data_IF_748209256127
#
_entry.id   IF_748209256127
#
_cell.length_a   1.000
_cell.length_b   1.000
_cell.length_c   1.000
_cell.angle_alpha   90.00
_cell.angle_beta   90.00
_cell.angle_gamma   90.00
#
_symmetry.space_group_name_H-M   'P 1'
#
loop_
_entity.id
_entity.type
_entity.pdbx_description
1 polymer ?
#
# COMPACT_ATOMS: atom_id res chain seq x y z
N UNK A 1 8.95 2.72 -4.90
CA UNK A 1 9.10 2.10 -6.52
C UNK A 1 10.73 1.42 -6.35
N UNK A 2 10.39 0.48 -7.16
CA UNK A 2 11.93 -0.45 -7.19
C UNK A 2 12.77 0.28 -8.59
N UNK A 3 13.92 0.70 -8.39
CA UNK A 3 14.69 1.70 -9.57
C UNK A 3 16.02 0.79 -9.73
N UNK A 4 16.00 0.74 -10.89
CA UNK A 4 17.15 0.12 -11.43
C UNK A 4 18.44 1.43 -11.79
N UNK A 5 19.28 1.61 -11.08
CA UNK A 5 20.07 2.82 -10.85
C UNK A 5 21.09 3.20 -12.65
N UNK A 6 21.25 1.85 -12.54
CA UNK A 6 22.12 2.31 -13.62
C UNK A 6 21.44 2.31 -14.66
N UNK A 7 19.97 1.44 -14.99
CA UNK A 7 19.38 2.22 -16.36
C UNK A 7 18.85 3.52 -16.32
N UNK A 8 18.97 4.10 -15.13
CA UNK A 8 18.20 5.47 -14.50
C UNK A 8 19.24 6.34 -15.10
N UNK A 9 20.61 6.28 -14.85
CA UNK A 9 21.97 7.05 -14.99
C UNK A 9 22.40 6.70 -16.17
N UNK A 10 22.12 5.64 -16.90
CA UNK A 10 22.19 5.40 -18.51
C UNK A 10 20.61 6.57 -19.78
N UNK A 11 19.82 6.06 -18.78
CA UNK A 11 18.67 7.21 -19.15
C UNK A 11 18.63 8.63 -19.18
N UNK A 12 19.86 9.05 -18.24
CA UNK A 12 19.88 10.43 -17.85
C UNK A 12 18.71 11.11 -16.63
N UNK A 13 17.97 10.50 -16.01
CA UNK A 13 17.07 10.42 -15.53
C UNK A 13 16.74 11.82 -14.49
N UNK A 14 18.04 11.66 -13.84
CA UNK A 14 18.10 12.49 -12.66
C UNK A 14 18.15 14.31 -13.59
N UNK A 15 18.24 14.45 -14.74
CA UNK A 15 19.09 15.70 -15.20
C UNK A 15 17.36 16.39 -15.96
N UNK A 16 16.56 15.03 -16.41
CA UNK A 16 15.40 15.87 -16.95
C UNK A 16 14.64 15.61 -15.78
N UNK A 17 14.39 15.13 -14.65
CA UNK A 17 13.52 15.42 -13.48
C UNK A 17 13.93 16.91 -12.56
N UNK A 18 15.23 17.44 -12.87
CA UNK A 18 15.88 18.65 -11.73
C UNK A 18 15.05 19.68 -13.22
N UNK A 19 15.27 19.81 -14.40
CA UNK A 19 15.03 20.64 -15.75
C UNK A 19 13.35 20.51 -15.03
N UNK A 20 12.67 19.41 -15.48
CA UNK A 20 10.54 19.40 -15.13
C UNK A 20 10.61 20.27 -13.78
N UNK A 21 11.57 20.02 -12.33
CA UNK A 21 11.02 20.32 -11.07
C UNK A 21 11.58 21.85 -11.51
N UNK A 22 12.61 22.52 -11.92
CA UNK A 22 12.56 23.85 -12.15
C UNK A 22 11.35 24.58 -13.22
N UNK A 23 11.09 23.89 -14.48
CA UNK A 23 10.16 24.69 -14.98
C UNK A 23 8.56 24.67 -13.95
N UNK A 24 8.22 23.27 -13.60
CA UNK A 24 6.81 23.32 -13.05
C UNK A 24 7.28 23.78 -11.57
N UNK A 25 8.20 24.21 -11.40
CA UNK A 25 8.18 24.72 -9.63
C UNK A 25 6.75 25.20 -8.85
N UNK A 26 5.75 25.70 -9.54
CA UNK A 26 4.59 25.94 -8.68
C UNK A 26 3.46 25.34 -9.41
N UNK A 27 3.37 24.54 -9.95
CA UNK A 27 2.44 23.74 -10.91
C UNK A 27 1.91 22.62 -10.85
N UNK A 28 2.70 22.04 -9.88
CA UNK A 28 2.40 20.53 -9.80
C UNK A 28 2.00 20.17 -8.33
N UNK A 29 0.62 19.58 -7.78
CA UNK A 29 0.48 19.02 -6.17
C UNK A 29 0.92 17.91 -5.91
N UNK A 30 1.49 16.83 -6.54
CA UNK A 30 2.20 15.76 -6.17
C UNK A 30 3.68 15.99 -6.77
N UNK A 31 4.44 16.62 -6.65
CA UNK A 31 5.68 16.73 -7.74
C UNK A 31 6.32 15.34 -7.54
N UNK A 32 6.92 14.93 -6.30
CA UNK A 32 7.62 13.60 -6.55
C UNK A 32 6.90 12.62 -7.24
N UNK A 33 5.78 12.35 -7.58
CA UNK A 33 4.51 11.68 -8.36
C UNK A 33 4.70 11.68 -10.18
N UNK A 34 4.21 13.58 -10.15
CA UNK A 34 3.62 14.16 -11.04
C UNK A 34 4.92 14.11 -11.95
N UNK A 35 6.27 14.65 -11.39
CA UNK A 35 7.50 14.73 -12.46
C UNK A 35 8.12 13.61 -12.81
N UNK A 36 8.52 12.13 -12.23
CA UNK A 36 7.93 10.61 -13.00
C UNK A 36 6.86 10.64 -13.90
N UNK A 37 5.44 10.93 -13.47
CA UNK A 37 4.45 10.47 -14.56
C UNK A 37 4.97 11.72 -15.85
N UNK A 38 5.27 12.50 -16.16
CA UNK A 38 5.57 13.69 -17.35
C UNK A 38 6.99 12.73 -17.99
N UNK A 39 7.88 12.86 -16.90
CA UNK A 39 9.26 12.02 -17.86
C UNK A 39 8.15 10.67 -18.68
N UNK A 40 7.84 9.59 -17.84
CA UNK A 40 7.30 8.31 -18.27
C UNK A 40 6.15 7.99 -18.97
N UNK A 41 5.03 9.00 -19.25
CA UNK A 41 4.45 9.39 -20.75
C UNK A 41 4.53 9.03 -21.94
N UNK A 42 6.07 10.07 -22.38
CA UNK A 42 6.99 9.93 -23.39
C UNK A 42 7.88 8.96 -23.36
N UNK A 43 8.29 8.05 -22.30
CA UNK A 43 9.03 7.29 -22.21
C UNK A 43 8.39 5.32 -21.82
N UNK A 44 7.22 4.88 -21.74
CA UNK A 44 6.93 4.26 -21.72
C UNK A 44 7.32 2.91 -21.12
N UNK A 45 8.44 2.13 -22.51
CA UNK A 45 9.50 1.55 -22.44
C UNK A 45 10.29 1.43 -20.98
N UNK A 46 9.81 2.56 -20.65
CA UNK A 46 11.30 3.08 -19.01
C UNK A 46 10.49 2.94 -17.90
N UNK A 47 9.09 1.89 -17.80
CA UNK A 47 8.79 1.67 -16.66
C UNK A 47 7.85 0.42 -16.56
N UNK A 48 8.04 -0.60 -15.62
CA UNK A 48 7.60 -1.29 -15.39
C UNK A 48 7.02 -0.90 -14.55
N UNK A 49 5.26 -1.52 -14.91
CA UNK A 49 3.77 -1.65 -14.03
C UNK A 49 3.23 -2.93 -13.16
N UNK A 50 3.80 -2.61 -11.96
CA UNK A 50 3.83 -3.83 -11.10
C UNK A 50 2.00 -4.02 -10.86
N UNK A 51 2.02 -5.37 -10.08
CA UNK A 51 0.52 -5.73 -9.98
C UNK A 51 0.08 -5.27 -8.79
N UNK A 52 -1.38 -5.25 -8.57
CA UNK A 52 -2.15 -4.22 -7.27
C UNK A 52 -1.45 -4.48 -6.20
N UNK A 53 -0.61 -5.99 -5.96
CA UNK A 53 -0.20 -6.59 -4.77
C UNK A 53 0.75 -5.94 -4.17
N UNK A 54 0.98 -5.11 -4.64
CA UNK A 54 2.20 -3.92 -4.17
C UNK A 54 1.73 -2.67 -4.48
N UNK A 55 0.52 -1.89 -4.55
CA UNK A 55 -0.53 -0.85 -4.44
C UNK A 55 -1.22 -0.84 -4.36
N UNK A 56 -1.84 -1.24 -3.64
CA UNK A 56 -3.30 -1.31 -2.85
C UNK A 56 -4.16 -0.02 -2.21
N UNK A 57 -4.35 1.15 -3.08
CA UNK A 57 -5.11 2.32 -2.72
C UNK A 57 -6.52 2.04 -2.61
N UNK A 58 -6.89 2.95 -1.50
CA UNK A 58 -8.44 3.17 -1.03
C UNK A 58 -9.31 2.91 -2.52
N UNK A 59 -8.91 4.13 -3.45
CA UNK A 59 -9.80 3.99 -5.07
C UNK A 59 -10.12 2.72 -5.48
N UNK A 60 -9.53 1.75 -5.08
CA UNK A 60 -9.34 0.65 -5.72
C UNK A 60 -10.94 -0.36 -4.82
N UNK A 61 -11.17 -0.03 -3.96
CA UNK A 61 -12.17 -0.73 -3.70
C UNK A 61 -13.75 -0.71 -3.94
N UNK A 62 -13.73 0.50 -4.44
CA UNK A 62 -14.94 1.31 -5.70
C UNK A 62 -15.06 0.26 -6.62
N UNK A 63 -13.89 -0.30 -7.06
CA UNK A 63 -13.49 -1.12 -8.46
C UNK A 63 -13.89 -2.28 -8.73
N UNK A 64 -14.99 -2.84 -8.99
CA UNK A 64 -15.30 -4.26 -9.24
C UNK A 64 -14.15 -5.46 -9.40
N UNK A 65 -13.61 -4.69 -10.80
CA UNK A 65 -12.61 -5.31 -11.61
C UNK A 65 -11.20 -4.90 -11.27
N UNK A 66 -10.73 -3.89 -10.55
CA UNK A 66 -9.65 -3.58 -10.02
C UNK A 66 -9.10 -4.37 -9.21
N UNK A 67 -7.37 -4.89 -9.25
CA UNK A 67 -6.83 -5.86 -8.23
C UNK A 67 -7.78 -6.89 -8.05
N UNK A 68 -8.75 -7.59 -8.65
CA UNK A 68 -9.55 -9.09 -8.66
C UNK A 68 -8.98 -9.99 -8.40
N UNK A 69 -9.09 -10.99 -7.43
CA UNK A 69 -8.24 -11.96 -7.46
C UNK A 69 -6.70 -11.46 -7.00
N UNK A 70 -6.25 -10.56 -6.60
CA UNK A 70 -5.02 -10.00 -5.80
C UNK A 70 -5.27 -9.86 -4.76
N UNK A 71 -3.99 -10.66 -3.43
CA UNK A 71 -4.23 -10.29 -2.27
C UNK A 71 -2.73 -9.01 -1.70
N UNK A 72 -3.03 -7.95 -1.50
CA UNK A 72 -2.04 -7.16 -1.09
C UNK A 72 -1.03 -7.58 -0.70
N UNK A 73 0.18 -7.11 -0.99
CA UNK A 73 1.57 -7.28 0.02
C UNK A 73 1.56 -6.03 0.81
N UNK A 74 1.31 -4.70 0.19
CA UNK A 74 1.17 -3.72 0.55
C UNK A 74 -0.53 -2.45 0.64
N UNK A 75 -0.54 -2.09 1.51
CA UNK A 75 -1.18 -1.46 1.67
C UNK A 75 -1.04 -0.12 1.92
N UNK A 76 -1.39 1.14 0.55
CA UNK A 76 -0.93 2.44 0.68
C UNK A 76 -2.23 3.27 0.90
N UNK A 77 -2.02 3.81 2.18
CA UNK A 77 -3.05 4.89 2.58
C UNK A 77 -2.50 5.98 1.74
N UNK A 78 -3.04 6.89 0.83
CA UNK A 78 -3.18 7.93 0.18
C UNK A 78 -3.76 8.95 1.10
N UNK A 79 -3.68 10.08 0.67
CA UNK A 79 -4.49 11.23 1.80
C UNK A 79 -5.15 10.93 3.30
N UNK A 80 -4.19 10.85 3.80
CA UNK A 80 -4.76 10.53 5.39
C UNK A 80 -5.27 9.29 5.32
N UNK A 81 -5.93 8.53 4.92
CA UNK A 81 -6.81 7.46 4.85
C UNK A 81 -6.67 6.72 5.98
N UNK A 82 -5.30 6.39 6.84
CA UNK A 82 -5.13 5.72 7.60
C UNK A 82 -5.24 6.31 9.00
N UNK A 83 -5.61 7.83 9.25
CA UNK A 83 -5.76 9.03 10.00
C UNK A 83 -6.58 9.71 10.34
N UNK A 84 -7.41 9.93 9.25
CA UNK A 84 -8.94 10.57 9.05
C UNK A 84 -9.74 9.77 8.88
N UNK A 85 -10.90 9.31 10.51
CA UNK A 85 -11.78 8.81 10.54
C UNK A 85 -13.02 9.14 9.68
N UNK A 86 -12.87 10.00 9.06
CA UNK A 86 -14.08 10.09 7.67
C UNK A 86 -13.82 9.91 6.82
N UNK A 87 -12.56 9.56 6.25
CA UNK A 87 -12.29 9.42 4.82
C UNK A 87 -12.50 7.97 4.48
N UNK A 88 -11.72 6.56 4.59
CA UNK A 88 -12.16 5.88 4.83
C UNK A 88 -11.89 4.66 6.07
N UNK A 89 -12.73 4.21 6.48
CA UNK A 89 -12.84 3.53 8.34
C UNK A 89 -11.82 2.51 7.96
N UNK A 90 -12.06 1.58 7.05
CA UNK A 90 -11.26 0.30 6.81
C UNK A 90 -10.05 0.51 6.75
N UNK A 91 -9.58 1.65 5.79
CA UNK A 91 -7.98 2.17 6.31
C UNK A 91 -7.91 2.69 7.81
N UNK A 92 -8.61 3.49 8.26
CA UNK A 92 -8.82 3.69 10.10
C UNK A 92 -8.37 2.26 10.29
N UNK A 93 -8.89 1.30 10.18
CA UNK A 93 -8.47 0.47 10.87
C UNK A 93 -7.59 -0.65 10.75
N UNK A 94 -6.63 -0.64 9.86
CA UNK A 94 -5.38 -0.76 9.54
C UNK A 94 -4.47 0.18 10.33
N UNK A 95 -4.82 1.62 9.84
CA UNK A 95 -3.46 2.32 10.65
C UNK A 95 -3.61 2.10 12.25
N UNK A 96 -5.03 1.90 12.74
CA UNK A 96 -4.82 1.94 14.27
C UNK A 96 -4.13 0.40 14.66
N UNK A 97 -4.65 -1.05 13.89
CA UNK A 97 -3.72 -2.19 14.29
C UNK A 97 -2.37 -1.98 14.17
N UNK A 98 -1.69 -0.91 12.99
CA UNK A 98 -0.63 -1.07 12.67
C UNK A 98 0.60 -0.20 14.07
N UNK A 99 -0.19 0.98 14.05
CA UNK A 99 -0.33 1.17 15.81
C UNK A 99 -0.06 0.75 17.15
N UNK A 100 -0.98 0.12 16.96
CA UNK A 100 -1.09 -0.78 18.55
C UNK A 100 0.00 -1.93 18.15
N UNK A 101 0.68 -2.51 17.46
CA UNK A 101 1.91 -3.28 17.33
C UNK A 101 2.89 -3.44 17.84
N UNK A 102 3.14 -4.00 18.28
CA UNK A 102 4.78 -4.02 19.01
C UNK A 102 5.29 -5.22 18.03
N UNK A 103 6.71 -4.48 17.33
CA UNK A 103 7.39 -5.41 16.82
C UNK A 103 8.02 -6.52 17.45
N UNK A 104 8.64 -7.58 17.06
CA UNK A 104 9.13 -8.32 17.34
C UNK A 104 8.15 -9.19 18.41
N UNK A 105 6.31 -8.97 18.31
CA UNK A 105 5.43 -9.82 18.84
C UNK A 105 4.97 -11.01 17.92
N UNK A 106 4.10 -11.55 18.40
CA UNK A 106 3.36 -12.66 17.32
C UNK A 106 2.36 -11.84 16.17
N UNK A 107 2.59 -12.21 15.26
CA UNK A 107 2.12 -11.12 14.43
C UNK A 107 0.39 -11.87 13.91
N UNK A 108 0.10 -13.01 14.51
CA UNK A 108 -1.29 -13.52 14.35
C UNK A 108 -1.94 -12.39 15.45
N UNK A 109 -1.38 -13.01 16.54
CA UNK A 109 -2.33 -12.48 17.79
C UNK A 109 -1.92 -11.04 18.38
N UNK A 110 -1.14 -10.43 18.08
CA UNK A 110 -0.68 -8.81 18.60
C UNK A 110 -1.34 -8.08 17.12
N UNK A 111 -0.86 -8.63 15.86
CA UNK A 111 -1.57 -7.35 14.71
C UNK A 111 -2.91 -8.33 13.69
N UNK A 112 -2.78 -9.28 13.38
CA UNK A 112 -4.00 -9.86 12.74
C UNK A 112 -4.75 -9.91 13.44
N UNK A 113 -5.36 -10.40 14.42
CA UNK A 113 -6.07 -10.26 15.29
C UNK A 113 -6.91 -9.17 15.80
N UNK A 114 -6.10 -8.74 16.26
CA UNK A 114 -6.32 -6.81 16.36
C UNK A 114 -7.17 -5.92 15.15
N UNK A 115 -6.30 -6.38 13.98
CA UNK A 115 -6.57 -5.90 12.93
C UNK A 115 -8.33 -6.42 12.07
N UNK A 116 -8.59 -7.80 12.72
CA UNK A 116 -9.88 -8.61 12.51
C UNK A 116 -11.25 -7.72 13.16
N UNK A 117 -10.65 -7.25 14.73
CA UNK A 117 -11.74 -7.31 15.51
C UNK A 117 -12.00 -5.35 14.87
N UNK A 118 -10.73 -4.93 14.80
CA UNK A 118 -11.02 -3.50 14.29
C UNK A 118 -11.56 -3.43 13.11
N UNK A 119 -11.89 -4.67 12.28
CA UNK A 119 -12.67 -4.48 10.89
C UNK A 119 -14.41 -5.09 10.81
N UNK A 120 -14.36 -5.38 12.30
CA UNK A 120 -15.75 -5.74 12.33
C UNK A 120 -16.37 -4.77 13.19
N UNK A 121 -15.87 -3.83 14.05
CA UNK A 121 -16.26 -2.73 14.58
C UNK A 121 -16.34 -1.41 13.57
N UNK A 122 -16.00 -1.10 12.30
CA UNK A 122 -16.25 -0.32 11.21
C UNK A 122 -17.27 -0.26 10.33
N UNK A 123 -18.19 -1.47 10.12
CA UNK A 123 -19.49 -1.83 9.24
C UNK A 123 -19.34 -2.12 8.65
N UNK A 124 -19.81 -2.05 7.89
CA UNK A 124 -19.88 -3.00 6.13
C UNK A 124 -20.02 -1.49 4.68
N UNK A 125 -18.85 -1.32 4.37
CA UNK A 125 -17.93 -0.78 3.33
C UNK A 125 -17.38 -1.11 2.85
N UNK A 126 -17.26 -1.14 1.22
CA UNK A 126 -16.77 -1.95 0.02
C UNK A 126 -15.31 -2.12 0.46
N UNK A 127 -14.43 -1.39 0.83
CA UNK A 127 -12.92 -1.76 1.50
C UNK A 127 -12.90 -2.78 2.90
N UNK A 128 -14.13 -2.39 3.72
CA UNK A 128 -13.95 -3.57 4.89
C UNK A 128 -13.88 -5.09 4.36
N UNK A 129 -15.26 -4.96 3.50
CA UNK A 129 -15.91 -6.43 2.77
C UNK A 129 -14.16 -6.94 1.71
N UNK A 130 -13.73 -6.23 0.99
CA UNK A 130 -12.29 -6.76 0.61
C UNK A 130 -11.19 -6.92 1.78
N UNK A 131 -10.91 -5.70 2.79
CA UNK A 131 -10.10 -6.42 3.70
C UNK A 131 -10.47 -7.78 4.50
N UNK A 132 -11.38 -7.86 4.67
CA UNK A 132 -11.70 -8.97 5.63
C UNK A 132 -11.52 -10.37 4.87
N UNK A 133 -11.69 -9.82 3.61
CA UNK A 133 -11.18 -11.14 2.42
C UNK A 133 -9.89 -11.27 2.88
N UNK A 134 -9.43 -10.40 2.30
CA UNK A 134 -7.54 -10.68 2.86
C UNK A 134 -6.83 -10.91 3.88
N UNK A 135 -7.70 -10.29 4.91
CA UNK A 135 -7.07 -10.90 6.39
C UNK A 135 -7.12 -12.29 7.15
N UNK A 136 -7.82 -13.43 5.79
CA UNK A 136 -7.98 -14.64 6.27
C UNK A 136 -6.29 -15.38 5.62
N UNK A 137 -6.10 -14.63 5.02
CA UNK A 137 -4.57 -14.96 3.97
C UNK A 137 -3.65 -14.64 4.87
N UNK A 138 -3.49 -13.38 5.36
CA UNK A 138 -2.86 -12.62 5.55
C UNK A 138 -2.69 -13.33 7.25
N UNK A 139 -3.32 -13.84 8.02
CA UNK A 139 -3.87 -15.10 9.52
C UNK A 139 -2.62 -16.24 9.08
N UNK A 140 -2.61 -16.69 8.18
CA UNK A 140 -2.22 -17.51 7.30
C UNK A 140 -0.26 -17.66 7.14
N UNK A 141 -0.12 -16.37 6.91
CA UNK A 141 1.19 -15.74 6.76
C UNK A 141 1.57 -15.22 8.07
N UNK A 142 0.98 -14.70 8.58
CA UNK A 142 1.47 -14.57 9.83
C UNK A 142 1.51 -15.73 10.89
N UNK A 143 0.93 -16.67 10.75
CA UNK A 143 0.80 -17.79 11.32
C UNK A 143 2.54 -18.63 11.07
N UNK A 144 2.73 -18.26 9.37
CA UNK A 144 3.88 -19.20 9.14
C UNK A 144 5.16 -18.44 9.85
N UNK A 145 5.42 -17.00 9.87
CA UNK A 145 5.86 -16.55 10.30
C UNK A 145 6.47 -15.91 11.67
N UNK A 146 4.77 -16.33 12.80
CA UNK A 146 5.58 -16.56 14.20
C UNK A 146 6.02 -18.31 14.13
N UNK A 147 5.28 -18.96 13.50
CA UNK A 147 5.90 -20.17 13.79
C UNK A 147 7.71 -20.35 13.11
N UNK A 148 8.05 -20.07 12.13
CA UNK A 148 9.39 -19.65 11.79
C UNK A 148 10.36 -18.79 13.17
N UNK A 149 9.41 -18.00 14.04
CA UNK A 149 10.17 -17.24 15.08
C UNK A 149 10.09 -17.58 16.14
N UNK A 150 9.38 -19.50 16.23
CA UNK A 150 9.12 -19.51 17.63
C UNK A 150 8.36 -19.49 18.34
N UNK A 151 7.12 -18.34 18.17
CA UNK A 151 5.72 -18.14 18.32
C UNK A 151 4.78 -19.38 18.35
N UNK A 152 4.81 -20.14 19.33
CA UNK A 152 3.64 -21.24 19.25
C UNK A 152 2.33 -20.83 18.92
N UNK A 153 2.18 -21.71 17.82
CA UNK A 153 0.66 -21.50 17.53
C UNK A 153 -0.17 -23.39 18.89
N UNK A 154 -0.52 -22.49 20.05
CA UNK A 154 -0.95 -23.24 20.63
C UNK A 154 -2.50 -23.30 20.29
#
# INVERSE_FOLDING_TARGET
>A
MLMNLTRMRDFGLEARLVGLAAEYRNDLEYRDQDLFNIVLHDHPDRVLVGPCRWNFIHGVCWSKLACQNEIPAIVHGTENTFFDPLKEKAYGAIGSAMQQYELGTSLERNFVDVLERNLQSVGTTLCAERFRRFVKHWRELARKVDADRGWSTS
#
